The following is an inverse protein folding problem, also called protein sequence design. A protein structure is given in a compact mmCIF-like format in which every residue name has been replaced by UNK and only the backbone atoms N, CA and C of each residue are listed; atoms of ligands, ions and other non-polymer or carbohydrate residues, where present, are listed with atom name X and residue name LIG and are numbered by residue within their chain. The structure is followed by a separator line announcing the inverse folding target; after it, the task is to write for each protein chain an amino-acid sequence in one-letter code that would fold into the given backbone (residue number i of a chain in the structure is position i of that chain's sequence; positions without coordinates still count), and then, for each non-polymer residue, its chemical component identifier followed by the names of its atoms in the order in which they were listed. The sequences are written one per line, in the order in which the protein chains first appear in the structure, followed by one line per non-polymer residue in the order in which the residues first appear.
data_IF_295497671084
#
_entry.id   IF_295497671084
#
_cell.length_a   1.000
_cell.length_b   1.000
_cell.length_c   1.000
_cell.angle_alpha   90.00
_cell.angle_beta   90.00
_cell.angle_gamma   90.00
#
_symmetry.space_group_name_H-M   'P 1'
#
loop_
_entity.id
_entity.type
_entity.pdbx_description
1 polymer ?
#
# COMPACT_ATOMS: atom_id res chain seq x y z
N UNK A 1 -40.63 18.56 -7.91
CA UNK A 1 -39.10 18.73 -7.49
C UNK A 1 -37.68 18.71 -8.52
N UNK A 2 -37.22 19.91 -8.75
CA UNK A 2 -36.68 20.18 -10.24
C UNK A 2 -35.05 19.29 -9.82
N UNK A 3 -35.59 18.34 -10.35
CA UNK A 3 -34.01 17.32 -10.67
C UNK A 3 -32.63 17.89 -11.02
N UNK A 4 -32.70 19.16 -11.54
CA UNK A 4 -31.48 19.90 -12.42
C UNK A 4 -30.98 20.64 -11.63
N UNK A 5 -30.89 20.51 -10.17
CA UNK A 5 -30.31 21.02 -9.26
C UNK A 5 -29.36 19.76 -8.48
N UNK A 6 -29.20 18.42 -8.95
CA UNK A 6 -28.31 17.66 -8.69
C UNK A 6 -27.31 17.08 -9.46
N UNK A 7 -27.76 17.90 -10.69
CA UNK A 7 -26.58 16.77 -11.86
C UNK A 7 -25.16 17.13 -11.35
N UNK A 8 -24.62 18.28 -10.52
CA UNK A 8 -23.34 18.17 -10.17
C UNK A 8 -23.74 18.73 -8.88
N UNK A 9 -22.63 18.03 -7.77
CA UNK A 9 -22.56 18.36 -6.41
C UNK A 9 -21.45 18.68 -5.88
N UNK A 10 -20.86 19.95 -5.44
CA UNK A 10 -19.44 20.29 -5.04
C UNK A 10 -19.16 19.60 -3.86
N UNK A 11 -18.12 18.93 -4.01
CA UNK A 11 -17.44 18.40 -3.32
C UNK A 11 -16.04 18.49 -2.24
N UNK A 12 -15.66 17.98 -1.10
CA UNK A 12 -14.61 17.76 -0.74
C UNK A 12 -13.97 16.73 -0.43
N UNK A 13 -12.75 15.92 -0.71
CA UNK A 13 -12.52 14.61 0.17
C UNK A 13 -11.62 14.58 0.85
N UNK A 14 -12.59 13.79 2.46
CA UNK A 14 -11.74 13.87 3.68
C UNK A 14 -10.27 13.42 3.24
N UNK A 15 -9.50 14.00 4.06
CA UNK A 15 -7.57 13.95 4.46
C UNK A 15 -7.42 12.55 5.04
N UNK A 16 -8.52 11.43 5.15
CA UNK A 16 -8.39 10.34 6.09
C UNK A 16 -8.99 9.42 4.78
N UNK A 17 -8.17 7.66 5.56
CA UNK A 17 -9.17 6.79 4.39
C UNK A 17 -8.01 6.75 3.38
N UNK A 18 -8.68 5.57 2.57
CA UNK A 18 -8.45 5.20 1.23
C UNK A 18 -8.95 5.76 0.29
N UNK A 19 -7.89 6.97 -0.41
CA UNK A 19 -8.36 7.21 -2.05
C UNK A 19 -8.41 6.74 -3.08
N UNK A 20 -9.45 6.20 -3.81
CA UNK A 20 -9.51 5.46 -4.86
C UNK A 20 -8.71 6.64 -6.07
N UNK A 21 -7.63 7.31 -6.08
CA UNK A 21 -7.25 7.97 -7.00
C UNK A 21 -6.99 6.82 -8.50
N UNK A 22 -7.74 7.94 -9.32
CA UNK A 22 -7.69 7.80 -10.77
C UNK A 22 -8.99 6.68 -11.21
N UNK A 23 -10.04 6.22 -10.05
CA UNK A 23 -11.06 5.73 -10.39
C UNK A 23 -12.60 6.87 -10.27
N UNK A 24 -13.59 6.16 -11.13
CA UNK A 24 -14.80 6.38 -10.94
C UNK A 24 -15.65 5.80 -10.19
N UNK A 25 -16.05 5.86 -8.86
CA UNK A 25 -17.02 5.00 -7.73
C UNK A 25 -18.06 5.12 -8.38
N UNK A 26 -19.19 4.14 -8.48
CA UNK A 26 -20.85 4.09 -8.24
C UNK A 26 -20.89 4.01 -6.98
N UNK A 27 -21.70 5.10 -6.44
CA UNK A 27 -22.25 4.22 -5.00
C UNK A 27 -23.99 4.55 -4.78
N UNK A 28 -23.98 3.70 -3.94
CA UNK A 28 -25.64 3.87 -3.28
C UNK A 28 -25.62 4.29 -2.38
N UNK A 29 -26.39 5.45 -2.16
CA UNK A 29 -26.76 6.41 -0.98
C UNK A 29 -27.27 5.53 -0.06
N UNK A 30 -27.25 5.48 1.24
CA UNK A 30 -27.77 4.74 2.26
C UNK A 30 -27.92 5.78 3.15
N UNK A 31 -29.14 6.19 3.61
CA UNK A 31 -29.74 7.49 5.08
C UNK A 31 -30.38 6.24 6.28
N UNK A 32 -29.63 5.95 7.17
CA UNK A 32 -29.79 5.23 8.63
C UNK A 32 -29.55 6.10 9.71
N UNK A 33 -30.63 6.61 10.20
CA UNK A 33 -30.22 6.99 11.70
C UNK A 33 -30.11 6.28 12.66
N UNK A 34 -29.37 6.38 13.63
CA UNK A 34 -29.20 5.82 14.58
C UNK A 34 -29.98 5.52 15.65
N UNK A 35 -29.85 4.56 16.83
CA UNK A 35 -30.77 4.38 18.03
C UNK A 35 -31.56 5.76 18.67
N UNK A 36 -30.32 6.52 18.94
CA UNK A 36 -31.21 7.95 19.38
C UNK A 36 -31.90 8.70 17.87
N UNK A 37 -32.22 8.99 16.87
CA UNK A 37 -32.75 9.12 15.98
C UNK A 37 -31.96 10.22 15.29
N UNK A 38 -30.47 10.22 15.80
CA UNK A 38 -29.41 11.48 15.39
C UNK A 38 -28.60 10.49 14.15
N UNK A 39 -27.88 11.35 12.91
CA UNK A 39 -27.22 10.92 11.89
C UNK A 39 -25.51 10.68 12.17
N UNK A 40 -25.40 11.12 13.06
CA UNK A 40 -24.05 11.13 13.50
C UNK A 40 -23.09 10.53 13.61
N UNK A 41 -23.51 9.22 13.28
CA UNK A 41 -22.48 7.95 13.68
C UNK A 41 -21.72 8.21 14.29
N UNK A 42 -21.76 8.47 16.04
CA UNK A 42 -20.62 8.69 16.75
C UNK A 42 -20.70 7.54 17.65
N UNK A 43 -21.28 6.93 17.85
CA UNK A 43 -22.08 5.42 18.89
C UNK A 43 -21.69 4.81 17.87
N UNK A 44 -21.17 3.00 18.02
CA UNK A 44 -21.14 1.66 17.33
C UNK A 44 -22.15 0.90 17.90
N UNK A 45 -23.14 0.41 17.44
CA UNK A 45 -24.37 -0.18 18.30
C UNK A 45 -24.45 -1.49 17.49
N UNK A 46 -23.70 -2.58 18.28
CA UNK A 46 -23.57 -4.23 17.37
C UNK A 46 -25.14 -4.10 16.91
N UNK A 47 -26.05 -3.67 17.89
CA UNK A 47 -27.32 -4.41 17.68
C UNK A 47 -28.13 -4.44 16.57
N UNK A 48 -27.54 -3.17 15.57
CA UNK A 48 -28.58 -3.16 14.03
C UNK A 48 -27.66 -3.82 13.27
N UNK A 49 -27.80 -5.28 13.16
CA UNK A 49 -28.10 -5.56 12.02
C UNK A 49 -28.13 -5.11 10.21
N UNK A 50 -27.67 -4.70 9.34
CA UNK A 50 -27.93 -4.00 7.86
C UNK A 50 -29.19 -4.85 7.38
N UNK A 51 -29.96 -5.15 8.14
CA UNK A 51 -31.32 -5.43 7.17
C UNK A 51 -31.92 -5.36 5.74
N UNK A 52 -31.17 -3.45 5.59
CA UNK A 52 -31.47 -3.38 4.44
C UNK A 52 -30.11 -3.37 3.38
N UNK A 53 -29.08 -3.61 3.98
CA UNK A 53 -27.83 -4.24 2.98
C UNK A 53 -28.56 -5.25 2.35
N UNK A 54 -28.81 -6.77 3.24
CA UNK A 54 -29.41 -7.40 2.95
C UNK A 54 -30.57 -7.32 1.55
N UNK A 55 -31.11 -6.83 1.89
CA UNK A 55 -32.21 -6.61 0.71
C UNK A 55 -32.15 -6.52 -0.42
N UNK A 56 -31.06 -5.24 -0.48
CA UNK A 56 -30.57 -4.85 -1.94
C UNK A 56 -29.16 -5.60 -2.52
N UNK A 57 -28.37 -6.18 -1.94
CA UNK A 57 -27.49 -6.74 -1.42
C UNK A 57 -27.16 -7.62 -3.02
N UNK A 58 -28.70 -8.27 -3.14
CA UNK A 58 -28.62 -9.22 -4.56
C UNK A 58 -29.10 -8.33 -5.66
N UNK A 59 -29.42 -7.26 -5.89
CA UNK A 59 -29.87 -6.35 -6.79
C UNK A 59 -28.55 -5.86 -7.50
N UNK A 60 -28.09 -4.90 -6.40
CA UNK A 60 -26.82 -3.83 -6.54
C UNK A 60 -25.61 -4.04 -6.41
N UNK A 61 -25.52 -5.54 -6.39
CA UNK A 61 -23.37 -5.60 -6.04
C UNK A 61 -22.61 -5.23 -6.81
N UNK A 62 -22.95 -4.02 -8.13
CA UNK A 62 -22.23 -2.97 -8.33
C UNK A 62 -21.72 -1.92 -7.94
N UNK A 63 -22.55 -1.31 -6.66
CA UNK A 63 -22.90 -0.56 -6.26
C UNK A 63 -22.05 -0.28 -4.76
N UNK A 64 -20.74 0.20 -4.85
CA UNK A 64 -20.78 0.94 -3.46
C UNK A 64 -21.59 1.53 -2.27
N UNK A 65 -21.86 0.64 -1.52
CA UNK A 65 -23.26 1.11 -0.06
C UNK A 65 -21.94 2.54 0.44
N UNK A 66 -22.76 3.34 0.63
CA UNK A 66 -22.26 5.13 0.90
C UNK A 66 -23.36 4.98 2.02
N UNK A 67 -22.63 5.61 3.35
CA UNK A 67 -23.80 6.37 4.31
C UNK A 67 -23.47 7.77 4.57
N UNK A 68 -24.67 8.28 4.47
CA UNK A 68 -24.64 9.53 4.69
C UNK A 68 -24.56 9.57 5.92
N UNK A 69 -24.10 10.98 6.65
CA UNK A 69 -23.49 11.42 8.01
C UNK A 69 -23.30 12.74 8.08
N UNK A 70 -24.11 13.22 9.33
CA UNK A 70 -23.72 14.60 9.55
C UNK A 70 -22.69 14.73 10.26
N UNK A 71 -22.29 16.22 10.10
CA UNK A 71 -21.49 16.86 10.90
C UNK A 71 -21.33 16.95 12.45
N UNK A 72 -20.72 16.74 13.05
CA UNK A 72 -20.52 17.26 14.50
C UNK A 72 -20.56 16.29 15.37
N UNK A 73 -20.27 16.43 16.73
CA UNK A 73 -20.48 15.42 17.98
C UNK A 73 -18.98 14.82 18.03
N UNK A 74 -18.50 14.27 17.08
CA UNK A 74 -17.59 13.81 17.40
C UNK A 74 -16.37 13.41 15.30
N UNK A 75 -15.13 13.10 16.15
CA UNK A 75 -14.32 13.60 14.71
C UNK A 75 -14.50 13.08 13.39
N UNK A 76 -14.34 13.59 12.23
CA UNK A 76 -15.01 12.32 11.20
C UNK A 76 -14.50 10.97 11.12
N UNK A 77 -12.95 10.70 11.38
CA UNK A 77 -12.37 9.72 11.47
C UNK A 77 -13.13 8.32 12.26
N UNK A 78 -13.51 8.87 13.90
CA UNK A 78 -14.46 7.84 14.37
C UNK A 78 -15.90 7.59 13.60
N UNK A 79 -16.67 8.73 12.85
CA UNK A 79 -17.33 8.18 12.48
C UNK A 79 -17.18 7.41 10.95
N UNK A 80 -16.05 7.90 10.11
CA UNK A 80 -15.81 6.66 9.12
C UNK A 80 -15.59 5.40 9.60
N UNK A 81 -14.76 5.27 10.90
CA UNK A 81 -14.46 4.16 11.58
C UNK A 81 -15.51 2.95 11.56
N UNK A 82 -16.71 3.78 12.22
CA UNK A 82 -18.11 3.34 12.40
C UNK A 82 -18.78 2.55 11.60
N UNK A 83 -18.95 3.83 10.08
CA UNK A 83 -19.63 3.25 8.77
C UNK A 83 -19.07 1.83 8.49
N UNK A 84 -17.40 2.29 8.08
CA UNK A 84 -16.88 0.53 7.92
C UNK A 84 -17.21 -0.54 8.69
N UNK A 85 -17.13 -0.46 10.02
CA UNK A 85 -17.02 -1.64 10.31
C UNK A 85 -18.85 -2.10 10.97
N UNK A 86 -19.41 -0.97 9.77
CA UNK A 86 -20.92 -1.66 9.60
C UNK A 86 -20.79 -1.95 7.84
N UNK A 87 -19.87 -2.24 7.42
CA UNK A 87 -19.74 -2.40 6.29
C UNK A 87 -20.04 -2.02 5.24
N UNK A 88 -20.01 -0.54 5.53
CA UNK A 88 -20.08 0.87 4.23
C UNK A 88 -18.88 1.28 3.86
N UNK A 89 -18.71 0.89 2.15
CA UNK A 89 -17.88 1.03 1.25
C UNK A 89 -17.23 2.80 1.19
N UNK A 90 -18.23 3.45 1.73
CA UNK A 90 -17.77 4.60 1.62
C UNK A 90 -18.82 5.89 2.59
N UNK A 91 -18.08 7.36 2.80
CA UNK A 91 -19.15 7.95 3.45
C UNK A 91 -19.28 8.97 3.31
N UNK A 92 -20.70 9.55 3.25
CA UNK A 92 -20.67 11.23 2.28
C UNK A 92 -21.29 12.04 4.02
N UNK A 93 -20.67 12.63 4.19
CA UNK A 93 -20.27 13.74 5.25
C UNK A 93 -21.58 14.93 4.76
N UNK A 94 -22.30 15.32 5.13
CA UNK A 94 -22.74 16.64 5.11
C UNK A 94 -22.11 17.67 5.88
N UNK A 95 -21.78 18.89 5.90
CA UNK A 95 -21.54 19.79 6.55
C UNK A 95 -22.26 20.78 7.19
N UNK A 96 -21.99 21.65 8.26
CA UNK A 96 -23.08 22.46 8.75
C UNK A 96 -22.90 23.69 7.82
N UNK A 97 -22.17 24.59 6.99
CA UNK A 97 -21.91 25.06 6.01
C UNK A 97 -22.35 24.64 4.36
N UNK A 98 -22.78 26.04 4.23
CA UNK A 98 -23.48 25.82 2.25
C UNK A 98 -22.21 26.34 1.52
N UNK A 99 -20.70 26.81 2.27
CA UNK A 99 -19.36 27.36 1.52
C UNK A 99 -18.22 26.10 2.27
N UNK A 100 -17.74 25.46 1.00
CA UNK A 100 -16.69 24.48 1.46
C UNK A 100 -15.58 25.12 1.70
N UNK A 101 -14.97 26.22 0.91
CA UNK A 101 -14.43 26.86 0.50
C UNK A 101 -12.88 27.50 1.62
N UNK A 102 -13.51 27.46 2.51
CA UNK A 102 -12.52 28.31 3.92
C UNK A 102 -12.39 27.06 4.80
N UNK A 103 -12.74 25.97 4.86
CA UNK A 103 -12.32 25.26 6.21
C UNK A 103 -11.26 24.46 6.16
N UNK A 104 -10.27 24.79 7.08
CA UNK A 104 -8.98 23.86 7.44
C UNK A 104 -9.62 22.84 8.40
N UNK A 105 -10.89 23.05 8.99
CA UNK A 105 -11.83 21.85 9.54
C UNK A 105 -11.43 20.02 9.26
N UNK A 106 -11.35 20.11 7.73
CA UNK A 106 -11.08 18.56 7.25
C UNK A 106 -10.08 18.30 7.29
N UNK A 107 -9.00 18.71 7.81
CA UNK A 107 -7.81 18.27 8.34
C UNK A 107 -7.27 17.81 9.96
N UNK A 108 -8.69 17.18 10.26
CA UNK A 108 -8.38 16.87 11.57
C UNK A 108 -7.70 14.99 11.54
N UNK A 109 -6.69 14.95 11.69
CA UNK A 109 -6.12 13.58 11.88
C UNK A 109 -6.39 13.38 13.22
N UNK A 110 -7.13 12.54 13.76
CA UNK A 110 -6.81 11.82 14.47
C UNK A 110 -6.24 10.60 14.14
N UNK A 111 -5.46 10.33 15.59
CA UNK A 111 -4.69 9.12 15.75
C UNK A 111 -5.27 7.81 15.40
N UNK A 112 -7.08 7.52 14.89
CA UNK A 112 -7.74 6.63 14.04
C UNK A 112 -7.16 6.50 12.48
N UNK A 113 -6.97 7.42 11.82
CA UNK A 113 -7.00 7.73 10.80
C UNK A 113 -6.28 6.88 9.92
N UNK A 114 -4.98 6.11 10.09
CA UNK A 114 -4.51 5.13 9.83
C UNK A 114 -5.79 3.90 9.92
N UNK A 115 -6.42 3.62 10.33
CA UNK A 115 -7.36 2.45 10.45
C UNK A 115 -8.50 2.45 9.48
N UNK A 116 -8.65 3.48 8.50
CA UNK A 116 -10.05 3.62 8.16
C UNK A 116 -9.09 3.86 6.20
N UNK A 117 -9.88 2.94 5.74
CA UNK A 117 -9.85 2.27 4.55
C UNK A 117 -10.70 2.70 3.52
N UNK A 118 -12.25 3.36 4.08
CA UNK A 118 -12.97 3.49 3.13
C UNK A 118 -13.10 5.38 3.01
N UNK A 119 -12.97 5.64 1.45
CA UNK A 119 -12.99 7.11 1.10
C UNK A 119 -14.23 8.06 2.12
N UNK A 120 -13.90 9.30 2.04
CA UNK A 120 -15.07 10.02 2.76
C UNK A 120 -14.77 11.23 1.92
N UNK A 121 -16.40 11.65 1.34
CA UNK A 121 -17.09 12.79 1.22
C UNK A 121 -17.49 13.75 1.43
N UNK A 122 -17.22 14.99 1.59
CA UNK A 122 -18.05 16.03 2.00
C UNK A 122 -18.74 16.91 1.04
N UNK A 123 -19.91 17.35 1.54
CA UNK A 123 -20.84 17.88 0.32
C UNK A 123 -21.59 19.22 1.71
N UNK A 124 -22.13 20.44 1.38
CA UNK A 124 -22.37 21.53 1.53
C UNK A 124 -23.70 21.08 2.26
N UNK A 125 -24.57 21.55 3.06
CA UNK A 125 -25.71 21.85 3.76
C UNK A 125 -26.73 21.19 3.21
N UNK A 126 -26.49 22.27 2.30
CA UNK A 126 -28.13 22.61 0.90
C UNK A 126 -28.24 21.41 0.07
N UNK A 127 -27.42 20.84 -0.43
CA UNK A 127 -27.32 19.72 -0.91
C UNK A 127 -27.71 18.46 0.10
N UNK A 128 -27.20 18.24 1.18
CA UNK A 128 -27.23 17.28 1.54
C UNK A 128 -28.71 17.41 2.46
N UNK A 129 -29.05 18.81 2.67
CA UNK A 129 -30.67 18.67 3.24
C UNK A 129 -31.60 18.39 1.65
N UNK A 130 -31.37 18.61 0.65
CA UNK A 130 -32.19 18.30 -0.80
C UNK A 130 -32.05 16.47 -0.81
N UNK A 131 -30.84 15.50 -0.54
CA UNK A 131 -30.69 14.64 -1.22
C UNK A 131 -31.63 13.86 0.67
N UNK A 132 -31.57 14.22 1.71
CA UNK A 132 -32.18 13.90 3.10
C UNK A 132 -33.80 14.02 2.55
N UNK A 133 -34.18 15.04 2.64
CA UNK A 133 -35.64 15.23 1.99
C UNK A 133 -36.24 14.17 1.04
N UNK A 134 -35.59 13.31 -0.30
CA UNK A 134 -35.68 12.69 -0.64
C UNK A 134 -36.36 11.26 -0.02
N UNK A 135 -35.32 10.79 0.94
CA UNK A 135 -35.51 9.32 2.00
C UNK A 135 -36.87 9.78 2.39
N UNK A 136 -36.55 11.01 3.31
CA UNK A 136 -38.00 11.19 3.84
C UNK A 136 -39.53 11.21 3.34
N UNK A 137 -39.58 11.95 2.14
CA UNK A 137 -40.62 11.71 1.51
C UNK A 137 -40.93 10.47 0.61
N UNK A 138 -40.07 9.59 0.54
CA UNK A 138 -40.62 8.24 -0.82
C UNK A 138 -40.62 6.77 0.58
N UNK A 139 -41.24 7.38 1.60
CA UNK A 139 -41.62 6.09 2.65
C UNK A 139 -41.71 4.76 2.16
N UNK A 140 -42.94 5.03 0.96
CA UNK A 140 -42.93 3.32 0.27
C UNK A 140 -42.47 2.70 -1.20
N UNK A 141 -42.16 3.63 -1.85
CA UNK A 141 -41.36 3.66 -2.98
C UNK A 141 -39.91 3.81 -3.01
N UNK A 142 -38.98 3.06 -2.42
CA UNK A 142 -37.72 3.45 -2.35
C UNK A 142 -37.18 3.65 -3.58
N UNK A 143 -37.05 4.23 -4.53
CA UNK A 143 -35.99 4.09 -5.53
C UNK A 143 -34.26 4.48 -4.40
N UNK A 144 -33.52 3.64 -5.10
CA UNK A 144 -32.20 3.85 -4.66
C UNK A 144 -31.62 5.69 -5.21
N UNK A 145 -30.69 6.26 -4.70
CA UNK A 145 -29.89 7.02 -5.22
C UNK A 145 -28.79 6.73 -5.27
N UNK A 146 -28.08 6.48 -6.96
CA UNK A 146 -26.58 6.29 -6.83
C UNK A 146 -26.31 7.39 -7.72
N UNK A 147 -25.16 7.53 -7.21
CA UNK A 147 -24.03 8.68 -7.06
C UNK A 147 -22.67 8.25 -8.22
N UNK A 148 -22.51 9.22 -8.61
CA UNK A 148 -20.92 8.51 -9.58
C UNK A 148 -20.17 9.75 -8.74
N UNK A 149 -18.80 9.38 -8.05
CA UNK A 149 -17.73 10.26 -7.43
C UNK A 149 -16.59 9.65 -8.36
N UNK A 150 -16.41 10.78 -8.97
CA UNK A 150 -14.53 11.28 -9.16
C UNK A 150 -13.36 11.17 -8.93
N UNK A 151 -12.81 10.62 -8.19
CA UNK A 151 -11.95 10.98 -7.39
C UNK A 151 -10.46 11.10 -8.38
N UNK A 152 -10.17 12.87 -8.64
CA UNK A 152 -9.28 13.61 -9.32
C UNK A 152 -8.82 14.46 -8.84
N UNK A 153 -7.75 14.80 -8.72
CA UNK A 153 -6.65 16.04 -8.18
C UNK A 153 -6.21 17.40 -9.47
N UNK A 154 -7.17 17.95 -9.46
CA UNK A 154 -7.17 18.52 -10.57
C UNK A 154 -6.06 20.03 -10.15
N UNK A 155 -4.97 20.19 -11.06
CA UNK A 155 -4.20 21.60 -10.84
C UNK A 155 -4.93 22.38 -12.25
N UNK A 156 -4.69 23.76 -11.59
CA UNK A 156 -5.60 24.59 -12.67
C UNK A 156 -4.72 25.14 -13.97
N UNK A 157 -3.10 24.94 -13.74
CA UNK A 157 -2.48 24.99 -14.77
C UNK A 157 -2.14 23.89 -15.92
N UNK A 158 -2.89 22.63 -15.56
CA UNK A 158 -3.19 21.88 -16.98
C UNK A 158 -2.00 21.20 -16.92
N UNK A 159 -0.90 20.88 -14.96
CA UNK A 159 -0.25 19.92 -15.17
C UNK A 159 -0.09 18.79 -13.95
N UNK A 160 -0.12 18.03 -13.93
CA UNK A 160 0.20 16.87 -12.86
C UNK A 160 1.73 17.24 -11.95
N UNK A 161 1.42 17.38 -10.52
CA UNK A 161 2.59 17.68 -9.82
C UNK A 161 2.68 16.77 -9.26
N UNK A 162 3.81 15.58 -8.90
CA UNK A 162 4.00 14.75 -7.88
C UNK A 162 5.09 15.13 -7.57
N UNK A 163 4.91 14.91 -6.19
CA UNK A 163 5.99 15.02 -5.41
C UNK A 163 6.40 13.87 -4.47
N UNK A 164 7.52 12.99 -4.09
CA UNK A 164 7.79 12.18 -3.66
C UNK A 164 8.53 12.36 -2.69
N UNK A 165 8.12 11.70 -1.30
CA UNK A 165 8.46 12.03 0.47
C UNK A 165 8.78 10.51 0.82
N UNK A 166 10.36 10.69 0.55
CA UNK A 166 11.45 9.47 1.03
C UNK A 166 12.97 9.98 1.52
N UNK A 167 13.65 9.35 2.06
CA UNK A 167 14.72 9.39 2.31
C UNK A 167 15.70 8.17 1.18
N UNK A 168 16.96 8.39 1.29
CA UNK A 168 18.44 7.81 0.08
C UNK A 168 18.09 6.36 0.07
N UNK A 169 18.06 5.91 1.80
CA UNK A 169 17.77 4.53 2.07
C UNK A 169 16.45 3.92 2.00
N UNK A 170 15.82 4.30 1.64
CA UNK A 170 14.34 3.70 1.02
C UNK A 170 14.32 2.56 -0.13
N UNK A 171 14.61 1.54 0.13
CA UNK A 171 14.39 0.85 -0.78
C UNK A 171 12.98 0.43 -1.85
N UNK A 172 11.61 0.96 -1.43
CA UNK A 172 10.58 1.06 -1.90
C UNK A 172 10.67 2.30 -2.85
N UNK A 173 11.11 3.47 -2.31
CA UNK A 173 11.20 4.15 -3.44
C UNK A 173 12.38 4.15 -4.57
N UNK A 174 13.26 3.48 -4.18
CA UNK A 174 14.49 3.03 -5.00
C UNK A 174 13.88 2.25 -5.93
N UNK A 175 12.99 0.91 -5.64
CA UNK A 175 12.01 0.46 -6.48
C UNK A 175 11.13 1.00 -7.40
N UNK A 176 10.71 2.03 -6.73
CA UNK A 176 9.69 2.65 -7.67
C UNK A 176 10.30 3.77 -8.91
N UNK A 177 11.22 3.90 -8.81
CA UNK A 177 12.17 4.72 -10.28
C UNK A 177 12.43 3.81 -11.47
N UNK A 178 12.79 2.84 -10.61
CA UNK A 178 13.18 1.57 -11.97
C UNK A 178 11.63 0.90 -12.55
N UNK A 179 10.80 0.69 -12.08
CA UNK A 179 9.72 0.34 -11.89
C UNK A 179 8.13 1.48 -12.99
N UNK A 180 8.47 2.59 -12.14
CA UNK A 180 8.04 3.31 -13.21
C UNK A 180 8.81 4.36 -14.03
N UNK A 181 9.76 4.21 -14.78
CA UNK A 181 10.84 4.81 -15.74
C UNK A 181 10.00 5.02 -16.46
N UNK A 182 9.03 3.95 -17.12
CA UNK A 182 8.28 3.90 -18.50
C UNK A 182 7.53 4.35 -18.79
N UNK A 183 6.71 4.48 -17.95
CA UNK A 183 5.07 5.21 -17.54
C UNK A 183 6.23 6.92 -17.71
N UNK A 184 6.73 7.43 -16.33
CA UNK A 184 7.50 8.78 -16.81
C UNK A 184 7.85 9.03 -18.06
N UNK A 185 8.07 8.37 -19.16
CA UNK A 185 8.99 8.89 -19.97
C UNK A 185 7.67 9.38 -21.09
N UNK A 186 6.40 8.67 -20.57
CA UNK A 186 5.40 8.73 -21.58
C UNK A 186 4.72 9.93 -20.90
N UNK A 187 4.97 10.76 -19.88
CA UNK A 187 4.20 11.86 -19.50
C UNK A 187 5.01 13.20 -19.97
N UNK A 188 6.21 13.36 -20.07
CA UNK A 188 6.23 14.57 -21.20
C UNK A 188 6.43 15.56 -20.26
N UNK A 189 6.20 16.79 -20.34
CA UNK A 189 6.38 18.02 -19.75
C UNK A 189 5.29 18.65 -19.08
N UNK A 190 4.07 17.93 -19.07
CA UNK A 190 2.95 18.30 -18.38
C UNK A 190 3.16 17.67 -17.04
N UNK A 191 4.17 16.42 -17.10
CA UNK A 191 4.35 15.86 -15.53
C UNK A 191 5.54 16.42 -14.87
N UNK A 192 4.73 17.57 -13.76
CA UNK A 192 6.36 17.93 -12.79
C UNK A 192 6.08 17.04 -11.41
N UNK A 193 7.86 15.91 -11.43
CA UNK A 193 8.18 16.24 -10.01
C UNK A 193 9.35 16.34 -9.56
N UNK A 194 9.50 16.16 -8.48
CA UNK A 194 10.02 16.88 -6.77
C UNK A 194 10.16 16.06 -5.75
N UNK A 195 11.47 15.37 -6.04
CA UNK A 195 11.92 14.41 -4.76
C UNK A 195 11.96 15.43 -3.82
N UNK A 196 11.40 15.27 -2.33
CA UNK A 196 11.21 15.73 -1.18
C UNK A 196 12.21 14.80 0.31
N UNK A 197 13.51 15.00 1.19
CA UNK A 197 14.15 14.51 1.31
C UNK A 197 13.76 14.53 3.22
N UNK A 198 13.71 13.69 3.52
CA UNK A 198 13.39 13.62 4.79
C UNK A 198 14.54 14.11 6.03
N UNK A 199 14.10 15.20 6.31
CA UNK A 199 15.01 15.61 7.78
C UNK A 199 14.78 15.91 8.91
N UNK A 200 15.39 15.64 9.89
CA UNK A 200 14.79 15.84 11.17
C UNK A 200 15.78 16.81 11.82
N UNK A 201 15.06 17.76 12.39
CA UNK A 201 15.55 19.05 13.73
C UNK A 201 16.01 19.14 14.13
N UNK A 202 16.80 19.46 14.90
CA UNK A 202 17.06 19.60 16.58
C UNK A 202 17.36 20.78 16.93
N UNK A 203 17.18 21.52 18.23
CA UNK A 203 17.65 22.93 18.40
C UNK A 203 19.11 22.99 19.29
N UNK A 204 19.32 21.86 19.65
CA UNK A 204 20.19 21.62 20.37
C UNK A 204 20.79 20.12 20.57
N UNK A 205 22.14 19.60 19.58
CA UNK A 205 22.84 18.61 20.24
C UNK A 205 23.45 19.30 20.74
N UNK A 206 23.68 19.30 22.01
CA UNK A 206 25.08 19.24 22.05
C UNK A 206 26.19 18.10 22.00
N UNK A 207 27.12 18.07 21.11
CA UNK A 207 28.07 17.32 20.82
C UNK A 207 28.65 16.99 22.13
N UNK A 208 28.42 15.61 22.24
CA UNK A 208 29.39 15.16 23.13
C UNK A 208 30.57 15.52 22.67
N UNK A 209 31.54 16.19 23.51
CA UNK A 209 32.85 16.29 22.85
C UNK A 209 34.01 15.67 22.10
N UNK A 210 33.49 14.67 21.77
CA UNK A 210 34.61 13.31 21.28
C UNK A 210 33.93 12.78 19.84
N UNK A 211 32.66 13.28 19.46
CA UNK A 211 32.02 12.73 18.15
C UNK A 211 33.08 13.80 17.18
N UNK A 212 33.59 13.08 16.70
CA UNK A 212 34.32 13.42 15.22
C UNK A 212 33.33 14.24 14.09
N UNK A 213 32.98 15.36 13.67
CA UNK A 213 32.23 15.86 13.42
C UNK A 213 31.99 15.15 11.59
N UNK A 214 33.12 14.68 11.39
CA UNK A 214 33.09 13.50 10.00
C UNK A 214 32.26 12.46 9.93
N UNK A 215 32.07 12.04 11.69
CA UNK A 215 31.25 10.57 12.08
C UNK A 215 29.89 11.27 12.86
N UNK A 216 29.32 12.71 12.71
CA UNK A 216 28.14 12.99 12.98
C UNK A 216 27.09 12.71 12.40
N UNK A 217 25.76 12.08 12.59
CA UNK A 217 24.87 11.78 11.72
C UNK A 217 23.85 12.94 11.34
N UNK A 218 24.58 14.16 12.00
CA UNK A 218 24.30 15.35 11.17
C UNK A 218 25.07 16.69 10.97
N UNK A 219 24.92 17.61 10.61
CA UNK A 219 25.16 18.42 10.29
C UNK A 219 24.40 20.58 11.42
N UNK A 220 25.61 20.74 11.60
CA UNK A 220 25.36 22.10 11.94
C UNK A 220 25.40 23.32 11.46
N UNK A 221 24.47 24.12 11.77
CA UNK A 221 24.53 25.32 10.69
C UNK A 221 23.90 26.38 11.88
N UNK A 222 23.70 27.81 12.21
CA UNK A 222 22.94 28.69 13.13
C UNK A 222 22.46 28.27 14.10
N UNK A 223 22.70 27.61 14.81
CA UNK A 223 22.48 26.98 16.64
C UNK A 223 21.00 25.98 15.95
N UNK A 224 21.42 25.11 14.63
CA UNK A 224 20.63 24.27 14.23
C UNK A 224 20.74 23.07 13.72
N UNK A 225 20.68 22.12 14.12
CA UNK A 225 20.62 20.93 13.25
C UNK A 225 20.09 19.60 12.79
N UNK A 226 20.38 19.49 11.10
CA UNK A 226 19.61 18.87 10.20
C UNK A 226 20.13 17.08 10.45
N UNK A 227 19.41 16.92 10.33
CA UNK A 227 19.82 15.11 11.01
C UNK A 227 18.71 13.93 10.14
N UNK A 228 19.67 13.24 9.32
CA UNK A 228 19.20 12.02 8.41
C UNK A 228 18.63 11.12 10.20
N UNK A 229 17.73 10.18 9.68
CA UNK A 229 17.51 9.09 10.45
C UNK A 229 17.82 7.56 9.43
N UNK A 230 17.61 6.38 9.76
CA UNK A 230 17.78 5.34 9.56
C UNK A 230 16.56 4.77 9.64
N UNK A 231 15.79 4.84 8.40
CA UNK A 231 14.66 4.43 8.47
C UNK A 231 13.94 2.71 7.99
N UNK A 232 15.12 1.94 8.37
CA UNK A 232 15.19 0.52 8.87
C UNK A 232 14.99 0.29 9.68
N UNK A 233 14.60 0.08 10.58
CA UNK A 233 14.50 -1.36 11.57
C UNK A 233 15.86 -1.85 12.27
N UNK A 234 16.33 -2.27 11.07
CA UNK A 234 17.89 -2.90 10.98
C UNK A 234 18.71 -2.05 11.01
N UNK A 235 18.81 -0.81 11.14
CA UNK A 235 19.98 0.14 11.23
C UNK A 235 21.29 -0.35 10.11
N UNK A 236 20.94 -1.09 9.24
CA UNK A 236 21.81 -1.27 7.74
C UNK A 236 22.55 -0.21 7.79
N UNK A 237 22.57 1.07 7.95
CA UNK A 237 22.99 2.37 6.76
C UNK A 237 23.05 2.92 8.13
N UNK A 238 24.78 3.99 8.00
CA UNK A 238 24.80 4.71 8.96
C UNK A 238 24.45 6.25 8.53
N UNK A 239 23.53 6.70 9.27
CA UNK A 239 22.57 8.06 9.31
C UNK A 239 23.46 9.21 8.57
N UNK A 240 25.05 9.11 8.93
CA UNK A 240 26.17 10.43 8.00
C UNK A 240 25.69 10.04 6.82
N UNK A 241 26.18 8.67 6.09
CA UNK A 241 25.87 8.34 4.77
C UNK A 241 24.33 8.61 4.06
N UNK A 242 23.38 8.71 4.59
CA UNK A 242 22.47 8.53 4.44
C UNK A 242 21.70 10.11 4.50
N UNK A 243 22.28 10.99 5.02
CA UNK A 243 22.45 12.31 4.83
C UNK A 243 22.94 12.89 3.70
N UNK A 244 24.13 12.60 3.61
CA UNK A 244 25.16 12.84 2.55
C UNK A 244 24.71 12.07 1.11
N UNK A 245 23.99 11.26 0.90
CA UNK A 245 23.30 10.46 -0.06
C UNK A 245 22.27 11.59 -0.48
N UNK A 246 21.16 12.31 0.52
CA UNK A 246 19.89 12.51 0.33
C UNK A 246 20.38 14.00 -0.36
N UNK A 247 21.48 14.89 0.33
CA UNK A 247 21.96 15.97 -0.38
C UNK A 247 22.70 16.00 -1.91
N UNK A 248 23.24 14.56 -2.08
CA UNK A 248 23.87 14.15 -3.53
C UNK A 248 22.72 14.10 -4.35
N UNK A 249 21.64 13.56 -4.25
CA UNK A 249 20.56 13.15 -5.10
C UNK A 249 19.77 14.52 -4.91
N UNK A 250 19.67 15.26 -4.30
CA UNK A 250 18.90 16.94 -4.15
C UNK A 250 19.97 17.62 -4.99
N UNK A 251 21.00 17.76 -5.27
CA UNK A 251 21.75 18.42 -5.74
C UNK A 251 22.25 17.74 -7.84
N UNK A 252 21.80 16.20 -7.25
CA UNK A 252 21.60 15.99 -9.15
C UNK A 252 20.41 16.40 -9.52
N UNK A 253 19.29 16.40 -8.67
CA UNK A 253 18.14 16.87 -8.96
C UNK A 253 18.16 18.02 -9.56
N UNK A 254 18.70 19.58 -8.80
CA UNK A 254 19.03 20.91 -8.89
C UNK A 254 19.46 21.14 -10.43
N UNK A 255 21.06 20.24 -10.92
CA UNK A 255 21.81 20.92 -11.00
C UNK A 255 21.23 20.11 -12.46
N UNK A 256 20.81 19.10 -12.62
CA UNK A 256 21.01 17.94 -13.96
C UNK A 256 19.56 18.18 -14.34
N UNK A 257 18.85 18.05 -13.44
CA UNK A 257 17.04 17.69 -13.69
C UNK A 257 16.76 16.50 -13.81
N UNK A 258 15.37 16.41 -14.07
CA UNK A 258 14.88 15.08 -13.80
C UNK A 258 15.13 13.88 -14.63
N UNK A 259 16.43 13.75 -15.89
CA UNK A 259 16.18 12.62 -16.51
C UNK A 259 17.75 12.00 -16.23
N UNK A 260 18.78 13.11 -15.60
CA UNK A 260 19.84 12.48 -15.23
C UNK A 260 19.37 11.97 -13.53
N UNK A 261 18.46 12.37 -12.62
CA UNK A 261 18.37 12.38 -11.71
C UNK A 261 17.70 11.06 -10.95
N UNK A 262 16.65 10.66 -12.64
CA UNK A 262 16.41 9.41 -12.60
C UNK A 262 17.11 8.36 -13.12
N UNK A 263 17.85 9.18 -13.85
CA UNK A 263 19.08 7.59 -14.05
C UNK A 263 19.95 6.84 -12.74
N UNK A 264 20.14 8.30 -12.55
CA UNK A 264 21.47 8.71 -11.24
C UNK A 264 20.44 7.42 -10.24
N UNK A 265 19.05 7.32 -10.14
CA UNK A 265 18.17 6.83 -8.73
C UNK A 265 18.31 5.17 -9.11
N UNK A 266 17.92 4.63 -10.53
CA UNK A 266 18.31 3.76 -10.73
C UNK A 266 19.51 2.61 -10.81
N UNK A 267 20.42 3.26 -11.32
CA UNK A 267 21.75 2.50 -11.33
C UNK A 267 22.16 2.78 -9.90
N UNK A 268 21.75 3.70 -9.02
CA UNK A 268 22.46 3.81 -7.56
C UNK A 268 21.78 2.53 -6.87
N UNK A 269 20.69 2.42 -6.89
CA UNK A 269 19.14 2.06 -6.30
C UNK A 269 19.86 0.33 -7.04
N UNK A 270 20.09 -0.10 -8.25
CA UNK A 270 20.53 -1.49 -8.70
C UNK A 270 22.14 -1.78 -7.93
N UNK A 271 22.94 -0.80 -7.61
CA UNK A 271 24.36 -0.90 -7.21
C UNK A 271 24.50 -0.96 -5.85
N UNK A 272 24.18 0.30 -5.01
CA UNK A 272 24.17 0.42 -3.50
C UNK A 272 22.96 0.21 -2.73
N UNK A 273 22.65 -0.26 -3.37
CA UNK A 273 21.25 -0.52 -2.22
C UNK A 273 21.00 -1.85 -1.76
N UNK A 274 22.00 -3.14 -2.25
CA UNK A 274 21.35 -4.18 -1.93
C UNK A 274 21.36 -4.56 -0.32
N UNK A 275 20.60 -5.19 0.27
CA UNK A 275 20.56 -5.99 1.60
C UNK A 275 21.61 -6.85 1.82
N UNK A 276 21.58 -7.59 0.68
CA UNK A 276 23.07 -9.03 1.06
C UNK A 276 24.37 -8.29 1.37
N UNK A 277 24.49 -7.44 0.72
CA UNK A 277 25.93 -6.66 0.48
C UNK A 277 25.52 -5.24 0.65
N UNK A 278 25.44 -4.34 1.70
CA UNK A 278 24.81 -3.07 1.59
C UNK A 278 26.50 -2.16 1.59
N UNK A 279 26.17 -1.60 0.50
CA UNK A 279 27.70 -0.83 0.10
C UNK A 279 27.46 0.65 -0.16
N UNK A 280 26.60 1.10 0.50
CA UNK A 280 25.53 2.36 0.44
C UNK A 280 27.03 3.66 1.52
N UNK A 281 27.87 4.14 0.23
CA UNK A 281 28.96 4.38 0.21
C UNK A 281 29.19 5.57 -0.61
N UNK A 282 30.23 6.43 -0.44
CA UNK A 282 30.34 7.40 -1.34
C UNK A 282 30.66 6.83 -2.77
N UNK A 283 31.90 5.96 -2.59
CA UNK A 283 32.60 5.33 -3.71
C UNK A 283 31.35 4.79 -4.70
N UNK A 284 30.90 4.13 -3.76
CA UNK A 284 29.28 3.42 -4.93
C UNK A 284 29.07 4.29 -5.61
N UNK A 285 28.33 5.52 -4.90
CA UNK A 285 27.14 6.71 -5.43
C UNK A 285 28.56 7.46 -6.82
N UNK A 286 30.31 7.34 -6.47
CA UNK A 286 30.84 7.72 -7.62
C UNK A 286 30.78 6.74 -8.85
N UNK A 287 30.55 5.43 -8.72
CA UNK A 287 30.59 4.70 -9.42
C UNK A 287 29.26 4.68 -10.25
N UNK A 288 27.81 4.50 -9.88
CA UNK A 288 26.93 5.11 -10.22
C UNK A 288 26.63 6.67 -11.12
N UNK A 289 27.64 7.31 -10.88
CA UNK A 289 27.59 8.67 -11.43
C UNK A 289 28.37 8.91 -12.73
N UNK A 290 29.78 8.27 -12.43
CA UNK A 290 30.18 7.84 -13.77
C UNK A 290 29.61 6.49 -14.99
N UNK A 291 28.65 5.40 -14.62
CA UNK A 291 28.26 4.61 -15.41
C UNK A 291 26.85 5.50 -15.87
N UNK A 292 26.67 6.16 -15.59
CA UNK A 292 25.67 7.31 -16.32
C UNK A 292 25.93 8.38 -17.12
N UNK A 293 27.33 8.51 -17.47
CA UNK A 293 27.83 9.45 -18.03
C UNK A 293 28.44 10.78 -17.25
N UNK A 294 28.98 10.86 -15.97
CA UNK A 294 29.10 11.93 -15.45
C UNK A 294 30.52 12.31 -15.23
N UNK A 295 31.19 12.90 -15.48
CA UNK A 295 32.80 13.42 -15.39
C UNK A 295 32.96 14.20 -14.13
N UNK A 296 34.14 14.31 -14.14
CA UNK A 296 34.94 14.78 -13.20
C UNK A 296 34.08 16.65 -12.47
N UNK A 297 34.26 16.82 -13.85
CA UNK A 297 33.56 18.51 -13.75
C UNK A 297 32.13 18.23 -12.70
N UNK A 298 31.28 17.39 -13.72
CA UNK A 298 29.74 17.35 -12.99
C UNK A 298 29.79 16.90 -11.71
N UNK A 299 30.80 15.76 -11.37
CA UNK A 299 31.31 15.37 -9.92
C UNK A 299 31.70 16.75 -8.90
N UNK A 300 32.22 17.76 -9.10
CA UNK A 300 32.81 18.73 -8.86
C UNK A 300 31.51 19.62 -8.62
N UNK A 301 30.77 20.00 -9.58
CA UNK A 301 29.43 20.73 -9.66
C UNK A 301 28.49 20.04 -8.32
N UNK A 302 28.31 18.77 -8.14
CA UNK A 302 27.33 18.26 -7.06
C UNK A 302 28.43 18.37 -5.55
N UNK A 303 29.32 17.71 -5.53
CA UNK A 303 30.46 18.27 -4.22
C UNK A 303 29.55 19.55 -3.75
N UNK A 304 30.10 20.81 -4.64
CA UNK A 304 29.58 22.36 -4.64
C UNK A 304 28.70 22.57 -4.09
N UNK A 305 27.79 22.07 -5.01
CA UNK A 305 26.21 22.25 -4.66
C UNK A 305 25.91 21.62 -2.75
N UNK A 306 26.25 20.66 -2.96
CA UNK A 306 26.13 19.62 -1.37
C UNK A 306 27.03 20.47 -0.34
N UNK A 307 28.05 21.36 -0.75
CA UNK A 307 28.52 22.24 0.57
C UNK A 307 27.47 23.48 0.55
N UNK A 308 27.10 24.02 -0.93
CA UNK A 308 25.90 25.17 -0.77
C UNK A 308 24.72 24.84 0.39
N UNK A 309 24.21 23.69 -0.08
CA UNK A 309 22.87 23.20 0.57
C UNK A 309 23.42 23.22 2.29
N UNK A 310 24.79 22.87 2.83
CA UNK A 310 24.74 22.36 3.94
C UNK A 310 25.00 23.86 4.43
N UNK A 311 25.91 24.75 3.59
CA UNK A 311 26.12 26.39 4.07
C UNK A 311 24.95 27.24 4.00
N UNK A 312 24.16 27.44 3.22
CA UNK A 312 22.52 27.78 2.84
C UNK A 312 21.52 27.11 3.34
N UNK A 313 21.40 25.94 3.45
CA UNK A 313 20.44 25.61 3.66
C UNK A 313 18.82 25.73 3.26
N UNK A 314 19.29 26.10 2.10
CA UNK A 314 17.16 27.01 1.34
C UNK A 314 17.03 25.27 0.70
N UNK A 315 17.12 24.45 0.44
CA UNK A 315 16.48 23.45 0.15
C UNK A 315 16.51 22.29 1.31
N UNK A 316 17.36 22.01 2.20
CA UNK A 316 17.08 21.28 3.34
C UNK A 316 15.83 21.53 4.60
N UNK A 317 15.94 23.14 4.60
CA UNK A 317 14.85 24.02 5.16
C UNK A 317 13.54 23.58 4.70
N UNK A 318 13.46 23.47 3.29
CA UNK A 318 12.43 23.89 2.29
C UNK A 318 12.07 22.52 2.38
N UNK A 319 12.30 21.41 2.22
CA UNK A 319 12.02 19.73 2.10
C UNK A 319 11.36 19.59 4.02
N UNK A 320 12.45 19.75 4.67
CA UNK A 320 11.37 19.58 6.35
C UNK A 320 10.17 20.63 6.40
N UNK A 321 10.29 21.91 6.37
CA UNK A 321 8.86 22.27 6.13
C UNK A 321 7.70 22.26 5.43
N UNK A 322 8.09 21.11 4.46
CA UNK A 322 6.87 20.87 3.41
C UNK A 322 6.68 19.21 4.02
N UNK A 323 7.55 18.53 4.66
CA UNK A 323 7.09 17.72 5.53
C UNK A 323 6.34 17.60 6.39
N UNK A 324 6.75 18.83 6.82
CA UNK A 324 5.68 19.55 8.38
C UNK A 324 4.34 20.07 8.47
N UNK A 325 4.29 20.76 7.35
CA UNK A 325 3.53 21.60 6.36
C UNK A 325 1.85 20.50 6.35
N UNK A 326 2.68 19.39 5.48
CA UNK A 326 1.84 18.22 4.91
C UNK A 326 2.14 16.97 5.74
N UNK A 327 2.03 17.46 7.06
CA UNK A 327 2.03 16.68 7.91
C UNK A 327 2.29 15.03 7.31
N UNK A 328 3.54 15.01 6.62
CA UNK A 328 4.30 13.63 6.28
C UNK A 328 4.64 12.87 7.44
N UNK A 329 3.80 11.44 8.07
CA UNK A 329 4.62 10.75 9.21
C UNK A 329 4.94 9.76 8.48
N UNK A 330 4.61 9.27 7.60
CA UNK A 330 5.10 8.23 7.12
C UNK A 330 5.88 8.26 5.87
N UNK A 331 6.83 7.35 5.67
CA UNK A 331 7.55 7.84 3.64
C UNK A 331 8.10 5.94 3.77
N UNK A 332 8.22 6.28 2.45
CA UNK A 332 7.75 6.72 1.05
C UNK A 332 6.69 7.28 0.93
N UNK A 333 5.92 8.60 0.32
CA UNK A 333 4.42 8.81 0.28
C UNK A 333 4.93 9.76 -1.12
N UNK A 334 3.94 9.35 -1.76
CA UNK A 334 3.36 9.97 -2.98
C UNK A 334 2.25 11.19 -2.80
N UNK A 335 2.67 12.39 -3.27
CA UNK A 335 1.45 13.44 -3.15
C UNK A 335 1.52 14.03 -4.44
N UNK A 336 0.28 13.55 -5.04
CA UNK A 336 -0.62 14.39 -6.20
C UNK A 336 -1.22 15.94 -6.54
N UNK A 337 -0.89 16.38 -6.90
CA UNK A 337 -1.29 17.91 -6.74
C UNK A 337 -1.80 18.67 -5.63
N UNK A 338 -0.82 18.17 -4.29
CA UNK A 338 -0.66 18.31 -3.02
C UNK A 338 -1.83 17.44 -1.91
N UNK A 339 -2.21 16.59 -2.92
CA UNK A 339 -3.35 15.28 -2.39
C UNK A 339 -2.48 14.37 -1.78
N UNK A 340 -2.02 13.78 -0.81
CA UNK A 340 -1.60 12.50 -0.64
C UNK A 340 -2.20 10.95 -0.78
N UNK A 341 -1.45 10.20 -1.90
CA UNK A 341 -1.69 9.08 -2.73
C UNK A 341 -1.68 8.05 -1.63
N UNK A 342 -2.66 7.30 -1.81
CA UNK A 342 -3.45 6.49 -0.43
C UNK A 342 -3.41 4.93 -1.25
N UNK A 343 -2.97 4.85 -2.64
CA UNK A 343 -2.83 3.78 -3.25
C UNK A 343 -1.68 2.69 -3.06
N UNK A 344 -2.34 1.55 -3.49
CA UNK A 344 -0.69 0.43 -3.83
C UNK A 344 -0.22 1.41 -4.75
N UNK A 345 1.09 0.80 -4.12
CA UNK A 345 2.46 1.22 -4.96
C UNK A 345 2.55 0.27 -6.38
N UNK A 346 1.35 0.58 -6.94
CA UNK A 346 1.78 -0.39 -8.05
C UNK A 346 1.94 0.29 -9.63
N UNK A 347 3.20 0.46 -10.07
CA UNK A 347 3.48 1.98 -11.53
C UNK A 347 1.85 2.10 -11.89
N UNK A 348 1.67 1.52 -12.57
CA UNK A 348 0.16 0.96 -13.28
C UNK A 348 -0.97 1.88 -12.68
N UNK A 349 -0.86 1.99 -11.22
CA UNK A 349 -1.97 2.48 -10.59
C UNK A 349 -1.77 3.83 -9.94
N UNK A 350 -0.72 4.52 -9.94
CA UNK A 350 0.16 5.43 -9.84
C UNK A 350 -0.16 6.31 -11.61
N UNK A 351 0.17 5.60 -12.47
CA UNK A 351 -0.09 6.17 -13.84
C UNK A 351 -1.39 6.18 -14.13
N UNK A 352 -2.59 5.25 -13.74
CA UNK A 352 -3.31 6.11 -13.79
C UNK A 352 -4.29 6.97 -13.12
N UNK A 353 -3.55 7.50 -11.67
CA UNK A 353 -3.85 8.44 -10.69
C UNK A 353 -3.41 9.85 -11.44
N UNK A 354 -2.13 9.66 -12.06
CA UNK A 354 -1.75 10.50 -12.57
C UNK A 354 -2.83 11.59 -14.00
N UNK A 355 -3.23 10.38 -14.66
CA UNK A 355 -3.42 10.55 -15.91
C UNK A 355 -5.30 10.88 -15.10
N UNK A 356 -5.74 10.56 -14.49
CA UNK A 356 -7.00 11.22 -13.58
C UNK A 356 -7.05 12.75 -13.14
N UNK A 357 -5.64 12.75 -12.68
CA UNK A 357 -5.52 14.23 -12.52
C UNK A 357 -5.39 15.31 -13.36
N UNK A 358 -5.23 15.12 -14.81
CA UNK A 358 -5.27 16.12 -15.58
C UNK A 358 -7.03 16.52 -15.79
N UNK A 359 -6.76 17.43 -16.31
CA UNK A 359 -8.47 17.98 -16.53
C UNK A 359 -8.90 17.98 -17.51
N UNK A 360 -7.81 17.93 -18.21
CA UNK A 360 -8.68 17.08 -20.00
C UNK A 360 -7.70 16.18 -20.51
N UNK A 361 -8.53 15.18 -21.05
CA UNK A 361 -7.71 13.73 -21.28
C UNK A 361 -6.90 13.97 -22.16
N UNK A 362 -5.78 13.39 -21.81
CA UNK A 362 -4.19 13.54 -22.16
C UNK A 362 -4.24 12.34 -23.25
N UNK A 363 -3.76 12.41 -24.67
CA UNK A 363 -3.70 11.39 -25.45
C UNK A 363 -2.91 10.47 -25.20
N UNK A 364 -1.80 11.02 -24.29
CA UNK A 364 -0.96 10.09 -23.69
C UNK A 364 -1.69 8.60 -22.92
N UNK A 365 -2.57 9.12 -21.69
CA UNK A 365 -3.56 8.30 -21.08
C UNK A 365 -4.25 7.08 -21.68
N UNK A 366 -4.83 7.59 -22.87
CA UNK A 366 -5.43 6.61 -23.84
C UNK A 366 -3.86 5.83 -24.56
N UNK A 367 -3.14 6.15 -24.61
CA UNK A 367 -2.30 5.22 -25.52
C UNK A 367 -2.12 3.61 -25.69
N UNK A 368 -1.95 3.15 -27.02
CA UNK A 368 -1.93 1.91 -27.25
C UNK A 368 -0.18 1.44 -26.41
N UNK A 369 0.84 2.34 -26.14
CA UNK A 369 1.91 2.08 -25.29
C UNK A 369 1.25 1.59 -24.12
N UNK A 370 0.42 2.01 -23.43
CA UNK A 370 0.37 1.88 -22.12
C UNK A 370 -0.41 0.68 -21.77
N UNK A 371 -1.49 -0.04 -22.81
CA UNK A 371 -2.10 -0.84 -22.74
C UNK A 371 -0.70 -1.96 -22.97
N UNK A 372 0.16 -2.15 -23.39
CA UNK A 372 0.90 -2.79 -24.06
C UNK A 372 1.69 -3.14 -23.06
N UNK A 373 2.60 -1.83 -22.15
CA UNK A 373 3.05 -2.25 -20.78
C UNK A 373 2.25 -2.77 -19.68
N UNK A 374 0.63 -2.85 -19.72
CA UNK A 374 -0.15 -3.29 -18.64
C UNK A 374 -0.16 -4.71 -18.98
N UNK A 375 -0.07 -5.10 -20.51
CA UNK A 375 -0.57 -6.71 -20.96
C UNK A 375 0.93 -7.48 -20.46
N UNK A 376 2.51 -6.62 -20.60
CA UNK A 376 3.74 -7.44 -20.31
C UNK A 376 4.10 -8.04 -19.11
N UNK A 377 3.04 -7.08 -17.95
CA UNK A 377 3.25 -7.10 -16.62
C UNK A 377 1.91 -8.62 -16.31
N UNK A 378 1.17 -8.70 -16.95
CA UNK A 378 0.47 -9.54 -16.97
C UNK A 378 0.80 -11.51 -17.14
N UNK A 379 1.65 -11.13 -18.17
CA UNK A 379 1.85 -12.23 -19.12
C UNK A 379 3.32 -13.01 -17.69
N UNK A 380 3.73 -11.76 -17.24
CA UNK A 380 4.87 -12.23 -16.59
C UNK A 380 3.85 -12.66 -15.17
N UNK A 381 3.05 -12.41 -14.22
CA UNK A 381 2.37 -12.77 -13.19
C UNK A 381 1.39 -13.56 -13.82
N UNK A 382 0.80 -14.08 -14.81
CA UNK A 382 0.37 -15.41 -15.87
C UNK A 382 1.15 -16.84 -15.15
N UNK A 383 2.63 -16.33 -16.23
CA UNK A 383 3.64 -17.86 -15.61
C UNK A 383 4.61 -18.00 -14.78
N UNK A 384 4.53 -16.93 -13.60
CA UNK A 384 4.27 -17.20 -12.34
C UNK A 384 3.27 -17.92 -11.79
N UNK A 385 1.97 -17.73 -11.86
CA UNK A 385 1.22 -18.42 -11.60
C UNK A 385 0.94 -20.33 -11.96
N UNK A 386 1.48 -19.87 -13.41
CA UNK A 386 1.46 -21.13 -13.96
C UNK A 386 2.70 -21.87 -13.15
N UNK A 387 3.54 -21.34 -12.97
CA UNK A 387 4.96 -22.22 -12.32
C UNK A 387 4.55 -22.10 -10.73
N UNK A 388 4.05 -21.65 -10.13
CA UNK A 388 3.54 -22.25 -8.90
C UNK A 388 2.69 -23.34 -8.92
N UNK A 389 1.58 -23.09 -9.64
CA UNK A 389 0.65 -24.42 -9.62
C UNK A 389 1.40 -25.63 -10.06
N UNK A 390 2.11 -25.74 -11.23
CA UNK A 390 2.99 -26.90 -11.48
C UNK A 390 3.78 -27.56 -10.53
N UNK A 391 4.48 -26.79 -9.70
CA UNK A 391 5.40 -27.42 -8.45
C UNK A 391 4.14 -27.65 -7.61
N UNK A 392 2.91 -27.06 -7.40
CA UNK A 392 2.28 -27.91 -6.25
C UNK A 392 1.78 -29.08 -6.87
N UNK A 393 1.59 -29.23 -7.81
CA UNK A 393 1.07 -30.56 -8.60
C UNK A 393 2.35 -31.45 -8.27
N UNK A 394 3.85 -31.54 -8.66
CA UNK A 394 4.71 -31.97 -8.59
C UNK A 394 4.54 -32.49 -7.07
N UNK A 395 4.32 -31.55 -6.21
CA UNK A 395 4.67 -32.34 -4.94
C UNK A 395 3.57 -33.13 -4.64
N UNK A 396 2.05 -32.68 -4.43
CA UNK A 396 1.24 -33.71 -4.55
C UNK A 396 1.35 -35.04 -4.51
N UNK A 397 1.92 -35.10 -6.15
CA UNK A 397 2.20 -36.33 -6.63
C UNK A 397 3.26 -36.92 -5.67
N UNK A 398 4.07 -36.52 -5.82
CA UNK A 398 5.10 -36.92 -4.54
C UNK A 398 4.79 -37.56 -3.48
N UNK A 399 3.93 -36.98 -2.88
CA UNK A 399 3.19 -36.91 -1.47
C UNK A 399 2.40 -38.36 -1.46
N UNK A 400 1.51 -37.93 -2.67
CA UNK A 400 0.88 -39.59 -3.69
C UNK A 400 1.77 -41.07 -3.02
N UNK A 401 2.49 -40.55 -4.00
CA UNK A 401 3.95 -41.71 -4.01
C UNK A 401 4.54 -42.28 -2.75
N UNK A 402 4.71 -41.43 -1.64
CA UNK A 402 5.09 -41.65 -0.52
C UNK A 402 4.45 -42.31 0.48
N UNK A 403 2.97 -42.00 0.15
CA UNK A 403 1.86 -42.11 0.89
C UNK A 403 1.99 -43.68 0.59
N UNK A 404 1.79 -43.62 -1.07
CA UNK A 404 1.32 -44.97 -1.46
C UNK A 404 2.53 -46.47 -0.74
N UNK A 405 3.99 -45.81 -0.83
CA UNK A 405 5.69 -47.01 -0.43
C UNK A 405 4.79 -47.06 0.79
N UNK A 406 4.73 -46.08 1.93
CA UNK A 406 4.56 -46.34 3.50
C UNK A 406 3.16 -47.50 3.53
N UNK A 407 2.18 -47.40 3.02
CA UNK A 407 0.85 -48.16 3.20
C UNK A 407 0.77 -50.26 2.63
N UNK A 408 1.88 -50.00 1.60
CA UNK A 408 2.39 -51.07 0.96
C UNK A 408 3.59 -51.87 1.82
N UNK A 409 4.12 -51.06 2.51
CA UNK A 409 4.79 -51.27 3.88
C UNK A 409 4.18 -51.86 4.49
N UNK A 410 3.18 -51.24 5.31
CA UNK A 410 2.15 -51.70 6.60
C UNK A 410 1.62 -53.01 5.89
N UNK A 411 1.41 -53.14 4.71
CA UNK A 411 0.48 -53.99 4.16
C UNK A 411 1.42 -55.07 4.45
N UNK A 412 2.53 -55.05 4.33
CA UNK A 412 3.33 -56.21 3.67
C UNK A 412 4.08 -56.73 4.89
N UNK A 413 4.13 -55.90 6.09
CA UNK A 413 4.58 -56.27 7.68
C UNK A 413 3.35 -57.38 8.11
N UNK A 414 2.48 -56.51 8.14
CA UNK A 414 1.06 -57.03 8.32
C UNK A 414 0.05 -58.46 7.81
N UNK A 415 0.84 -58.70 6.70
CA UNK A 415 0.66 -59.62 6.06
C UNK A 415 1.50 -60.86 6.61
N UNK A 416 2.85 -60.93 6.18
CA UNK A 416 3.54 -61.81 7.01
C UNK A 416 3.35 -61.85 8.55
N UNK A 417 3.24 -61.09 9.41
CA UNK A 417 3.07 -61.47 10.99
C UNK A 417 1.52 -62.30 10.76
N UNK A 418 0.40 -62.20 10.00
CA UNK A 418 -0.39 -62.97 10.01
C UNK A 418 -0.14 -64.39 9.43
N UNK A 419 0.43 -64.28 8.21
CA UNK A 419 0.94 -65.77 7.75
C UNK A 419 2.07 -66.55 8.53
N UNK A 420 2.73 -65.99 9.35
CA UNK A 420 4.00 -66.49 10.34
C UNK A 420 2.74 -66.68 11.02
N UNK A 421 1.87 -65.93 12.41
CA UNK A 421 0.41 -66.50 13.12
C UNK A 421 0.05 -68.30 12.78
N UNK A 422 -0.55 -67.85 11.09
CA UNK A 422 -0.92 -69.07 10.89
C UNK A 422 0.17 -70.09 10.73
N UNK A 423 0.73 -69.99 10.21
CA UNK A 423 2.08 -70.69 10.51
C UNK A 423 2.39 -71.62 11.50
N UNK A 424 2.50 -70.83 12.40
CA UNK A 424 3.24 -71.48 14.26
C UNK A 424 1.59 -72.24 14.68
N UNK A 425 0.36 -71.78 14.18
CA UNK A 425 -0.90 -72.36 15.19
C UNK A 425 -1.31 -74.00 14.40
N UNK A 426 -0.46 -73.99 12.64
CA UNK A 426 -0.72 -75.38 12.23
C UNK A 426 0.35 -75.76 12.77
N UNK A 427 1.86 -75.93 12.78
CA UNK A 427 2.82 -75.88 13.63
C UNK A 427 2.45 -76.63 14.78
N UNK A 428 1.80 -75.73 15.30
CA UNK A 428 1.08 -76.50 17.10
C UNK A 428 -0.15 -77.27 17.08
N UNK A 429 -0.84 -77.61 15.38
CA UNK A 429 -2.12 -78.76 15.30
C UNK A 429 -1.50 -79.42 15.05
N UNK A 430 0.09 -80.07 14.01
CA UNK A 430 0.39 -81.21 14.00
C UNK A 430 1.55 -81.31 15.16
N UNK A 431 2.13 -81.15 15.97
CA UNK A 431 2.62 -81.44 17.45
C UNK A 431 1.35 -81.92 18.03
N UNK A 432 0.90 -81.35 18.28
CA UNK A 432 -0.47 -82.16 19.38
C UNK A 432 -0.77 -83.58 18.53
N UNK A 433 -1.08 -83.77 16.87
CA UNK A 433 -1.87 -84.22 16.59
C UNK A 433 -0.61 -85.55 16.73
N UNK A 434 0.59 -85.36 16.99
CA UNK A 434 1.84 -85.89 16.64
C UNK A 434 2.10 -86.71 18.19
N UNK A 435 1.50 -85.62 19.22
CA UNK A 435 1.99 -86.40 20.87
C UNK A 435 0.55 -87.31 20.93
N UNK A 436 -0.60 -86.96 20.20
CA UNK A 436 -1.63 -87.71 20.63
C UNK A 436 -1.49 -89.22 20.14
N UNK A 437 -1.23 -89.36 18.64
CA UNK A 437 -0.86 -90.10 17.90
C UNK A 437 0.16 -91.21 18.61
N UNK A 438 1.24 -90.76 19.15
CA UNK A 438 2.45 -91.09 19.81
C UNK A 438 1.85 -91.73 21.10
N UNK A 439 0.76 -91.61 21.73
CA UNK A 439 0.09 -92.23 22.96
C UNK A 439 -0.80 -93.23 22.96
N UNK A 440 -1.96 -93.25 21.54
CA UNK A 440 -2.63 -93.99 20.97
C UNK A 440 -1.51 -95.43 20.85
N UNK A 441 0.02 -95.07 20.20
CA UNK A 441 0.73 -95.91 19.90
C UNK A 441 0.85 -96.68 21.21
N UNK A 442 1.60 -96.72 22.02
CA UNK A 442 1.85 -96.83 23.45
C UNK A 442 0.68 -97.64 24.15
N UNK A 443 -0.43 -96.75 24.23
CA UNK A 443 -1.62 -97.91 24.70
C UNK A 443 -2.03 -99.23 24.00
N UNK A 444 -1.74 -98.88 22.66
CA UNK A 444 -1.69 -100.23 22.18
C UNK A 444 -0.54 -101.62 22.47
N UNK A 445 0.91 -100.75 22.91
CA UNK A 445 1.95 -102.08 22.83
C UNK A 445 1.53 -102.56 24.34
N UNK A 446 0.69 -101.84 25.48
CA UNK A 446 0.66 -102.41 26.77
C UNK A 446 -0.62 -103.17 27.35
N UNK A 447 -1.44 -103.56 26.15
CA UNK A 447 -2.29 -104.74 26.13
C UNK A 447 -1.97 -106.49 25.25
#
# INVERSE_FOLDING_TARGET
MNTDKLNEVPYKIGKFGDIPFGKTILAMLFLQPQNDGSNYWCNFDNTQSPSDLNKYSSIYKEYLPMYIVDQGQCSYSKKALNVQLRNGGAMLIIDDDNDLENNDKYNILDLRGNSIKIPSIIIPRNYGDIIKSYFYSNNNNFEPIIISIKFSAYNPEGKVEMNLFMSSDDLNAVYFFKEFNNYRQLLGDKFVFTPVYKYHRYQSYKSDNNINEENSPCFSKNKMNFCATNNTDLNIYNPRLILMENLRQSCIFINFGIDFYWKYMIEFGDKCTNIEKPIFNEECALISLYNIGFDSKNYTNIKNCMQDLIDFNSKVDEDYQLYNYRKIYEYPLITLNGIKFKGMWLPRIIFNSICESFINDEKICGSPKIQELAEDNKIYSNALIMTIASLLCIFTIVLILCYRRVVYRDIEETLVEKIQAETIKSIDKFSKAKIEKNKLNEEEEDS
#
